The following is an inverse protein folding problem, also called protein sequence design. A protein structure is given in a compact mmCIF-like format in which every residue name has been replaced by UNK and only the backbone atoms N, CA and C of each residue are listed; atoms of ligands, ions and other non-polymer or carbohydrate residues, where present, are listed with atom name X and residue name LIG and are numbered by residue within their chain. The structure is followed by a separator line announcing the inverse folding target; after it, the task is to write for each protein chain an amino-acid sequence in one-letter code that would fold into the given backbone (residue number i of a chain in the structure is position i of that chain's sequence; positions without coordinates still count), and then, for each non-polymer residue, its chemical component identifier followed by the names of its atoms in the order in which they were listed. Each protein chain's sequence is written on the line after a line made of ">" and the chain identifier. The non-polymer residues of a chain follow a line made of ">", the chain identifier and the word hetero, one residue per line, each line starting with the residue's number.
data_IF_950828199193
#
_entry.id   IF_950828199193
#
_cell.length_a   1.000
_cell.length_b   1.000
_cell.length_c   1.000
_cell.angle_alpha   90.00
_cell.angle_beta   90.00
_cell.angle_gamma   90.00
#
_symmetry.space_group_name_H-M   'P 1'
#
loop_
_entity.id
_entity.type
_entity.pdbx_description
1 polymer ?
#
# COMPACT_ATOMS: atom_id res chain seq x y z
N UNK A 1 6.55 7.13 3.63
CA UNK A 1 6.97 5.70 5.25
C UNK A 1 7.23 4.62 4.62
N UNK A 2 8.11 3.68 5.17
CA UNK A 2 7.83 1.96 4.69
C UNK A 2 6.99 1.66 5.92
N UNK A 3 6.12 0.89 5.10
CA UNK A 3 5.10 -0.02 6.34
C UNK A 3 5.05 -1.18 6.77
N UNK A 4 6.13 -1.68 5.70
CA UNK A 4 6.66 -3.47 5.63
C UNK A 4 8.28 -3.04 5.39
N UNK A 5 8.12 -3.89 6.09
CA UNK A 5 10.51 -3.80 6.01
C UNK A 5 10.52 -5.57 6.59
N UNK A 6 11.84 -6.18 5.74
CA UNK A 6 12.61 -7.23 6.26
C UNK A 6 13.64 -7.14 6.31
N UNK A 7 13.73 -7.60 8.06
CA UNK A 7 15.23 -6.98 8.54
C UNK A 7 15.96 -8.21 9.77
N UNK A 8 16.84 -8.99 9.58
CA UNK A 8 17.03 -10.01 10.54
C UNK A 8 16.29 -11.17 9.75
N UNK A 9 16.22 -11.69 8.71
CA UNK A 9 15.41 -12.39 8.02
C UNK A 9 14.18 -13.07 8.42
N UNK A 10 13.48 -11.83 9.33
CA UNK A 10 11.45 -11.37 9.85
C UNK A 10 11.42 -10.50 9.27
N UNK A 11 9.68 -10.52 8.50
CA UNK A 11 9.42 -9.55 8.20
C UNK A 11 8.58 -8.68 9.58
N UNK A 12 8.45 -7.57 9.80
CA UNK A 12 8.36 -7.04 10.26
C UNK A 12 6.98 -5.31 9.63
N UNK A 13 6.01 -5.26 10.45
CA UNK A 13 5.45 -3.93 10.01
C UNK A 13 6.10 -2.66 11.36
N UNK A 14 5.27 -1.80 10.58
CA UNK A 14 5.16 -0.20 11.05
C UNK A 14 4.20 -0.34 12.04
N UNK A 15 4.21 -0.46 13.35
CA UNK A 15 3.05 -0.05 14.95
C UNK A 15 2.73 1.02 14.60
N UNK A 16 1.81 1.32 15.41
CA UNK A 16 1.07 2.87 15.81
C UNK A 16 2.11 3.49 16.37
N UNK A 17 2.38 3.29 17.39
CA UNK A 17 3.53 3.90 17.58
C UNK A 17 4.92 3.87 17.46
N UNK A 18 4.69 3.71 15.97
CA UNK A 18 6.30 4.20 15.51
C UNK A 18 7.27 3.27 15.53
N UNK A 19 7.18 1.94 15.91
CA UNK A 19 8.07 1.28 16.13
C UNK A 19 7.68 -0.07 15.24
N UNK A 20 9.00 -0.94 14.55
CA UNK A 20 8.79 -2.23 13.95
C UNK A 20 8.82 -3.13 15.17
N UNK A 21 7.32 -3.82 14.54
CA UNK A 21 7.47 -4.91 15.20
C UNK A 21 6.85 -6.09 14.46
N UNK A 22 7.21 -7.44 14.65
CA UNK A 22 7.28 -8.71 13.58
C UNK A 22 6.05 -8.79 13.44
N UNK A 23 5.82 -9.32 11.74
CA UNK A 23 4.42 -9.69 11.61
C UNK A 23 3.84 -10.33 11.60
N UNK A 24 4.35 -11.70 12.22
CA UNK A 24 3.62 -12.61 13.42
C UNK A 24 2.40 -11.71 14.37
N UNK A 25 2.87 -10.80 15.23
CA UNK A 25 2.60 -10.27 15.99
C UNK A 25 0.95 -9.19 15.53
N UNK A 26 1.01 -9.05 14.15
CA UNK A 26 0.15 -7.91 13.67
C UNK A 26 -1.51 -8.34 13.94
N UNK A 27 -1.95 -7.34 14.66
CA UNK A 27 -3.52 -7.12 14.97
C UNK A 27 -4.39 -7.04 14.16
N UNK A 28 -5.81 -6.80 13.54
CA UNK A 28 -6.63 -6.83 12.97
C UNK A 28 -6.43 -5.23 12.81
N UNK A 29 -6.30 -4.52 13.93
CA UNK A 29 -6.39 -2.98 14.04
C UNK A 29 -5.31 -2.61 13.47
N UNK A 30 -3.89 -2.94 14.10
CA UNK A 30 -2.55 -2.85 12.69
C UNK A 30 -3.19 -2.83 11.37
N UNK A 31 -3.77 -4.20 10.63
CA UNK A 31 -4.25 -4.28 9.29
C UNK A 31 -4.33 -3.39 8.90
N UNK A 32 -5.64 -2.77 9.75
CA UNK A 32 -6.70 -1.59 8.96
C UNK A 32 -5.67 -0.37 8.80
N UNK A 33 -4.79 0.07 9.88
CA UNK A 33 -4.37 1.14 9.91
C UNK A 33 -3.15 0.73 8.37
N UNK A 34 -2.49 -0.25 7.93
CA UNK A 34 -1.49 -0.55 7.25
C UNK A 34 -2.43 -0.17 5.79
N UNK A 35 -3.46 -0.87 6.01
CA UNK A 35 -4.28 -0.53 4.35
C UNK A 35 -4.98 0.73 4.57
N UNK A 36 -5.40 1.85 5.48
CA UNK A 36 -5.68 2.73 5.09
C UNK A 36 -4.27 4.12 4.92
N UNK A 37 -3.17 3.85 5.53
CA UNK A 37 -2.24 4.77 5.24
C UNK A 37 -2.14 4.28 3.97
N UNK A 38 -1.55 2.53 3.16
CA UNK A 38 -1.83 2.65 1.81
C UNK A 38 -2.67 3.35 0.48
N UNK A 39 -3.67 3.11 1.59
CA UNK A 39 -4.90 4.06 0.39
C UNK A 39 -5.10 5.60 0.78
N UNK A 40 -3.71 6.21 1.84
CA UNK A 40 -4.02 7.93 1.87
C UNK A 40 -2.94 8.23 0.74
N UNK A 41 -2.88 9.84 0.80
CA UNK A 41 -1.87 10.56 -0.03
C UNK A 41 -0.54 10.47 -0.01
N UNK A 42 -0.03 9.86 1.39
CA UNK A 42 1.11 9.72 1.90
C UNK A 42 1.93 8.58 0.53
N UNK A 43 3.22 8.84 0.48
CA UNK A 43 3.99 7.72 -0.18
C UNK A 43 4.73 7.09 0.56
N UNK A 44 3.88 6.02 0.52
CA UNK A 44 4.13 4.89 1.45
C UNK A 44 5.05 3.68 0.41
N UNK A 45 6.08 3.01 1.19
CA UNK A 45 6.93 1.61 1.04
C UNK A 45 6.86 0.55 1.46
N UNK A 46 7.06 -0.43 0.68
CA UNK A 46 7.49 -2.13 1.07
C UNK A 46 8.06 -2.58 0.53
N UNK A 47 9.43 -3.63 1.43
CA UNK A 47 10.13 -3.90 1.02
C UNK A 47 9.14 -6.01 0.41
N UNK A 48 9.96 -5.86 -1.03
CA UNK A 48 9.61 -6.94 -1.90
C UNK A 48 10.04 -8.49 -0.67
N UNK A 49 8.84 -9.25 -0.54
CA UNK A 49 8.91 -10.51 -0.65
C UNK A 49 10.23 -11.33 -1.20
N UNK A 50 10.81 -11.62 -0.66
CA UNK A 50 12.14 -12.77 -1.56
C UNK A 50 11.70 -13.90 -0.08
N UNK A 51 11.86 -15.44 -0.49
CA UNK A 51 11.69 -16.56 0.44
C UNK A 51 13.08 -16.32 0.75
N UNK A 52 13.96 -16.23 0.38
CA UNK A 52 15.63 -16.37 1.03
C UNK A 52 15.51 -15.44 1.68
N UNK A 53 15.05 -14.18 1.99
CA UNK A 53 15.08 -13.16 2.83
C UNK A 53 14.24 -13.37 4.08
N UNK A 54 13.67 -14.44 3.89
CA UNK A 54 12.64 -14.67 5.06
C UNK A 54 12.66 -16.30 6.19
N UNK A 55 13.51 -16.38 6.77
CA UNK A 55 13.66 -17.85 6.99
C UNK A 55 12.56 -18.68 7.92
N UNK A 56 11.86 -17.85 8.54
CA UNK A 56 10.83 -18.42 9.17
C UNK A 56 9.38 -18.40 8.69
N UNK A 57 8.69 -19.54 8.44
CA UNK A 57 7.38 -19.57 7.30
C UNK A 57 6.77 -19.02 7.88
N UNK A 58 5.87 -18.89 9.26
CA UNK A 58 4.79 -18.07 9.42
C UNK A 58 5.28 -16.63 8.91
N UNK A 59 6.31 -16.35 9.07
CA UNK A 59 6.29 -14.95 8.82
C UNK A 59 6.70 -14.68 6.91
N UNK A 60 6.90 -15.80 6.66
CA UNK A 60 6.71 -16.07 5.03
C UNK A 60 5.38 -15.81 4.58
N UNK A 61 4.42 -16.70 5.25
CA UNK A 61 3.09 -16.58 4.91
C UNK A 61 2.37 -15.26 4.89
N UNK A 62 2.73 -14.89 6.17
CA UNK A 62 1.88 -13.91 6.90
C UNK A 62 2.53 -12.65 5.80
N UNK A 63 3.75 -11.82 5.96
CA UNK A 63 4.26 -10.83 5.18
C UNK A 63 3.70 -10.90 3.75
N UNK A 64 4.13 -12.44 3.09
CA UNK A 64 3.82 -12.61 1.40
C UNK A 64 2.33 -12.26 1.45
N UNK A 65 1.41 -12.24 2.13
CA UNK A 65 -0.15 -12.11 1.83
C UNK A 65 -0.20 -10.84 2.33
N UNK A 66 0.36 -10.12 2.80
CA UNK A 66 0.25 -8.67 3.47
C UNK A 66 0.29 -7.96 1.96
N UNK A 67 1.63 -7.89 1.93
CA UNK A 67 2.31 -7.47 1.17
C UNK A 67 1.78 -7.03 -0.35
N UNK A 68 1.58 -8.41 -0.79
CA UNK A 68 0.13 -8.34 -2.10
C UNK A 68 -0.65 -8.04 -2.01
N UNK A 69 -1.61 -8.06 -0.76
CA UNK A 69 -2.27 -7.56 -0.96
C UNK A 69 -2.85 -5.38 -0.66
N UNK A 70 -1.73 -5.37 0.05
CA UNK A 70 -1.50 -3.94 0.08
C UNK A 70 -0.77 -3.35 -1.59
N UNK A 71 -0.07 -4.26 -2.30
CA UNK A 71 0.62 -3.65 -3.30
C UNK A 71 -0.89 -3.66 -3.81
N UNK A 72 -2.09 -4.16 -4.18
CA UNK A 72 -2.83 -4.92 -4.89
C UNK A 72 -3.83 -3.57 -4.81
N UNK A 73 -3.97 -3.34 -3.45
CA UNK A 73 -4.75 -1.97 -2.72
C UNK A 73 -4.37 -0.84 -3.53
N UNK A 74 -3.37 -0.26 -3.33
CA UNK A 74 -2.21 0.54 -4.30
C UNK A 74 -2.70 0.26 -5.65
N UNK A 75 -2.57 -0.27 -6.40
CA UNK A 75 -2.63 -0.30 -8.04
C UNK A 75 -4.15 -0.13 -8.28
N UNK A 76 -5.11 -0.58 -7.75
CA UNK A 76 -6.71 -0.09 -7.63
C UNK A 76 -6.73 1.58 -7.75
N UNK A 77 -5.98 1.56 -6.51
CA UNK A 77 -6.68 2.76 -6.25
C UNK A 77 -6.26 4.31 -7.27
N UNK A 78 -4.45 3.76 -7.81
CA UNK A 78 -4.40 4.34 -9.08
C UNK A 78 -5.37 3.94 -10.06
N UNK A 79 -5.63 2.96 -10.50
CA UNK A 79 -6.82 3.00 -11.87
C UNK A 79 -7.67 3.46 -11.39
N UNK A 80 -8.46 3.69 -10.24
CA UNK A 80 -9.06 4.58 -10.21
C UNK A 80 -9.21 6.01 -10.25
N UNK A 81 -7.99 6.52 -9.28
CA UNK A 81 -7.37 7.77 -9.78
C UNK A 81 -6.99 8.11 -11.27
N UNK A 82 -6.73 7.24 -12.21
CA UNK A 82 -6.56 7.60 -13.42
C UNK A 82 -7.88 7.87 -14.08
N UNK A 83 -8.60 6.75 -14.29
CA UNK A 83 -10.19 6.78 -14.90
C UNK A 83 -10.44 7.90 -14.45
N UNK A 84 -10.69 8.47 -13.09
CA UNK A 84 -11.68 9.34 -12.58
C UNK A 84 -10.58 10.91 -13.50
N UNK A 85 -9.35 11.04 -13.58
CA UNK A 85 -9.08 12.30 -14.05
C UNK A 85 -9.29 12.30 -15.76
N UNK A 86 -9.43 10.97 -16.32
CA UNK A 86 -9.30 10.93 -17.46
C UNK A 86 -10.93 11.21 -18.31
N UNK A 87 -12.12 11.07 -17.31
CA UNK A 87 -13.38 10.76 -17.50
C UNK A 87 -13.60 12.63 -17.27
N UNK A 88 -12.64 13.40 -16.36
CA UNK A 88 -13.24 14.72 -16.16
C UNK A 88 -12.44 15.77 -16.84
N UNK A 89 -11.35 15.24 -17.58
CA UNK A 89 -10.09 16.06 -18.70
C UNK A 89 -11.26 16.27 -19.99
N UNK A 90 -11.78 14.90 -20.40
CA UNK A 90 -13.16 14.91 -21.53
C UNK A 90 -13.95 16.30 -21.58
N UNK A 91 -14.40 16.25 -20.30
CA UNK A 91 -15.59 17.32 -19.82
C UNK A 91 -15.45 18.61 -19.57
N UNK A 92 -13.89 18.80 -18.99
CA UNK A 92 -12.96 20.31 -18.93
C UNK A 92 -12.88 20.24 -20.08
N UNK A 93 -12.29 19.87 -20.77
CA UNK A 93 -11.49 20.41 -22.33
C UNK A 93 -13.09 20.86 -23.27
N UNK A 94 -13.82 19.78 -22.63
CA UNK A 94 -15.58 20.56 -23.70
C UNK A 94 -16.26 21.80 -23.33
N UNK A 95 -16.13 22.06 -21.92
CA UNK A 95 -16.91 23.56 -21.35
C UNK A 95 -15.62 24.52 -21.48
N UNK A 96 -14.33 24.26 -21.64
CA UNK A 96 -13.43 25.67 -21.21
C UNK A 96 -13.20 25.78 -23.81
N UNK A 97 -13.19 24.94 -24.58
CA UNK A 97 -13.90 25.53 -25.58
C UNK A 97 -14.96 25.90 -25.40
N UNK A 98 -16.15 25.69 -24.72
CA UNK A 98 -17.83 26.06 -25.30
C UNK A 98 -17.77 27.66 -24.42
N UNK A 99 -16.64 27.93 -23.47
CA UNK A 99 -16.46 29.20 -22.60
C UNK A 99 -15.88 29.99 -23.71
N UNK A 100 -15.33 29.83 -24.56
CA UNK A 100 -14.02 30.76 -25.14
C UNK A 100 -14.86 31.35 -26.90
N UNK A 101 -16.08 29.99 -27.27
CA UNK A 101 -16.87 30.60 -28.06
C UNK A 101 -18.01 31.63 -28.69
#
# INVERSE_FOLDING_TARGET
>A
MKLLKIEDYCGHFLAENGSYEPIDKISKEDLLRLVNASLGDEEVEFDEYDEASVKNHAHQVIYKSVVRKLISLRERRQEFTDEAARLYLEDYERYKVESTG
#
